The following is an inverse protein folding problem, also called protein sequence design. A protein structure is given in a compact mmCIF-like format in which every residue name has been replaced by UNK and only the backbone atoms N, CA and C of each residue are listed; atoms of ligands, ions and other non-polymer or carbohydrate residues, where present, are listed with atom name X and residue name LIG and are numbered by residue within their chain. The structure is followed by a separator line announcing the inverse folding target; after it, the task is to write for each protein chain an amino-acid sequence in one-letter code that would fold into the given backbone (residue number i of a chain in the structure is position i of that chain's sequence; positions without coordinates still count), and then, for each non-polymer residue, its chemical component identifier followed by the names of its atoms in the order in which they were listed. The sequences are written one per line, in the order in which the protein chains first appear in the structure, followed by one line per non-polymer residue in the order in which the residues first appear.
data_IF_660541409791
#
_entry.id   IF_660541409791
#
_cell.length_a   1.000
_cell.length_b   1.000
_cell.length_c   1.000
_cell.angle_alpha   90.00
_cell.angle_beta   90.00
_cell.angle_gamma   90.00
#
_symmetry.space_group_name_H-M   'P 1'
#
loop_
_entity.id
_entity.type
_entity.pdbx_description
1 polymer ?
#
# COMPACT_ATOMS: atom_id res chain seq x y z
N UNK A 1 7.34 23.09 -16.01
CA UNK A 1 6.19 22.25 -16.45
C UNK A 1 5.31 21.48 -15.52
N UNK A 2 5.51 21.07 -14.47
CA UNK A 2 3.89 20.99 -13.84
C UNK A 2 3.15 22.05 -13.63
N UNK A 3 3.85 23.65 -13.85
CA UNK A 3 3.19 24.38 -13.25
C UNK A 3 1.85 24.85 -14.48
N UNK A 4 1.58 24.06 -14.89
CA UNK A 4 -0.14 23.84 -15.34
C UNK A 4 -0.48 23.79 -14.08
N UNK A 5 -1.72 24.89 -14.51
CA UNK A 5 -2.55 24.54 -13.33
C UNK A 5 -4.02 23.42 -13.39
N UNK A 6 -4.04 23.29 -14.13
CA UNK A 6 -4.62 22.48 -14.71
C UNK A 6 -4.37 20.29 -14.27
N UNK A 7 -2.88 20.22 -14.59
CA UNK A 7 -2.40 18.76 -14.24
C UNK A 7 -2.34 18.87 -13.04
N UNK A 8 -2.39 20.02 -12.27
CA UNK A 8 -1.50 20.05 -10.93
C UNK A 8 -3.02 19.87 -10.54
N UNK A 9 -4.43 20.42 -10.55
CA UNK A 9 -5.70 20.29 -10.02
C UNK A 9 -6.03 18.86 -10.49
N UNK A 10 -5.73 18.61 -11.56
CA UNK A 10 -5.89 17.03 -12.10
C UNK A 10 -5.48 16.19 -11.08
N UNK A 11 -4.43 16.02 -11.16
CA UNK A 11 -3.43 15.10 -10.03
C UNK A 11 -3.98 15.06 -8.99
N UNK A 12 -3.98 15.80 -7.78
CA UNK A 12 -4.74 16.33 -6.61
C UNK A 12 -6.18 15.75 -6.52
N UNK A 13 -6.94 16.09 -7.46
CA UNK A 13 -8.25 15.19 -7.75
C UNK A 13 -8.03 13.82 -8.02
N UNK A 14 -7.30 13.14 -8.56
CA UNK A 14 -6.94 11.49 -8.60
C UNK A 14 -6.55 11.43 -7.11
N UNK A 15 -5.33 12.15 -6.26
CA UNK A 15 -5.34 11.79 -5.23
C UNK A 15 -6.55 11.43 -4.23
N UNK A 16 -7.09 12.74 -3.89
CA UNK A 16 -8.05 12.53 -2.86
C UNK A 16 -9.10 11.41 -3.10
N UNK A 17 -9.65 11.35 -4.57
CA UNK A 17 -10.52 10.39 -5.11
C UNK A 17 -9.70 9.06 -4.84
N UNK A 18 -8.71 8.78 -4.96
CA UNK A 18 -8.04 7.41 -4.61
C UNK A 18 -7.97 7.41 -2.94
N UNK A 19 -7.62 8.23 -1.85
CA UNK A 19 -7.82 8.43 -0.59
C UNK A 19 -9.58 8.05 -0.02
N UNK A 20 -10.43 8.67 -0.89
CA UNK A 20 -11.67 8.40 -0.89
C UNK A 20 -12.56 6.97 -1.47
N UNK A 21 -12.02 6.38 -2.14
CA UNK A 21 -11.99 4.86 -2.38
C UNK A 21 -11.39 3.95 -1.76
N UNK A 22 -10.19 4.36 -0.87
CA UNK A 22 -9.43 3.59 -0.44
C UNK A 22 -9.95 3.33 0.63
N UNK A 23 -10.93 4.75 2.04
CA UNK A 23 -11.72 4.45 2.75
C UNK A 23 -12.86 3.80 2.40
N UNK A 24 -13.31 4.25 1.11
CA UNK A 24 -14.91 3.26 0.94
C UNK A 24 -14.92 2.12 0.57
N UNK A 25 -13.51 1.22 0.25
CA UNK A 25 -13.14 -0.02 -0.29
C UNK A 25 -13.59 -1.06 1.32
N UNK A 26 -12.09 0.21 2.11
CA UNK A 26 -11.76 -0.36 3.84
C UNK A 26 -13.20 -0.65 4.25
N UNK A 27 -14.14 0.73 4.73
CA UNK A 27 -15.70 0.61 5.29
C UNK A 27 -15.79 -0.53 4.63
N UNK A 28 -16.09 -0.71 3.65
CA UNK A 28 -17.02 -2.07 3.42
C UNK A 28 -16.61 -3.44 3.40
N UNK A 29 -15.28 -3.61 3.73
CA UNK A 29 -14.48 -4.52 4.20
C UNK A 29 -14.72 -4.82 5.62
N UNK A 30 -14.85 -3.47 6.47
CA UNK A 30 -15.23 -3.51 8.32
C UNK A 30 -16.46 -4.10 8.23
N UNK A 31 -17.64 -3.29 7.05
CA UNK A 31 -19.11 -3.53 7.32
C UNK A 31 -19.56 -5.23 7.06
N UNK A 32 -18.63 -5.79 5.96
CA UNK A 32 -18.62 -7.07 5.92
C UNK A 32 -18.77 -8.01 7.13
N UNK A 33 -17.50 -7.77 7.71
CA UNK A 33 -16.66 -8.56 9.10
C UNK A 33 -17.93 -8.36 10.06
N UNK A 34 -18.91 -7.57 10.10
CA UNK A 34 -19.62 -6.74 11.37
C UNK A 34 -20.54 -8.29 10.75
N UNK A 35 -21.07 -8.64 9.58
CA UNK A 35 -22.33 -9.08 9.44
C UNK A 35 -22.00 -10.82 9.46
N UNK A 36 -20.54 -11.08 10.27
CA UNK A 36 -20.33 -12.28 10.48
C UNK A 36 -20.61 -12.33 12.05
N UNK A 37 -20.92 -11.95 12.47
CA UNK A 37 -21.53 -11.95 14.32
C UNK A 37 -20.08 -12.24 15.32
N UNK A 38 -19.04 -12.44 14.35
CA UNK A 38 -17.47 -12.97 15.38
C UNK A 38 -17.14 -11.88 16.38
N UNK A 39 -17.21 -12.03 17.11
CA UNK A 39 -16.77 -10.83 18.30
C UNK A 39 -15.11 -10.97 18.69
N UNK A 40 -14.64 -11.86 17.81
CA UNK A 40 -13.00 -12.31 18.19
C UNK A 40 -12.14 -11.14 17.46
N UNK A 41 -12.39 -10.41 16.60
CA UNK A 41 -11.58 -9.02 15.59
C UNK A 41 -12.87 -8.08 15.83
N UNK A 42 -11.23 -7.33 16.10
CA UNK A 42 -11.87 -5.69 16.61
C UNK A 42 -11.17 -5.09 14.85
N UNK A 43 -11.52 -3.78 15.08
CA UNK A 43 -11.02 -3.04 13.60
C UNK A 43 -9.25 -3.44 13.73
N UNK A 44 -8.31 -3.65 14.54
CA UNK A 44 -7.28 -3.43 14.55
C UNK A 44 -6.95 -4.81 14.61
N UNK A 45 -7.53 -5.34 14.48
CA UNK A 45 -7.12 -6.98 14.28
C UNK A 45 -8.38 -7.59 12.93
N UNK A 46 -8.83 -6.98 12.51
CA UNK A 46 -9.32 -7.34 11.27
C UNK A 46 -8.37 -7.51 10.30
N UNK A 47 -8.32 -8.94 9.51
CA UNK A 47 -7.14 -9.06 8.04
C UNK A 47 -8.38 -8.82 7.58
N UNK A 48 -8.31 -8.48 6.32
CA UNK A 48 -8.76 -8.94 5.09
C UNK A 48 -8.43 -10.01 4.06
N UNK A 49 -7.51 -10.35 4.67
CA UNK A 49 -6.71 -11.61 4.50
C UNK A 49 -7.44 -12.21 4.85
N UNK A 50 -7.38 -12.73 6.27
CA UNK A 50 -7.97 -13.50 6.96
C UNK A 50 -9.69 -14.49 6.50
N UNK A 51 -10.15 -13.75 5.98
CA UNK A 51 -11.79 -13.84 5.52
C UNK A 51 -12.16 -14.70 4.37
N UNK A 52 -11.58 -13.79 3.23
CA UNK A 52 -10.92 -14.42 1.88
C UNK A 52 -12.77 -13.74 1.37
N UNK A 53 -12.88 -13.19 1.08
CA UNK A 53 -14.56 -12.47 0.89
C UNK A 53 -14.25 -12.86 -0.30
N UNK A 54 -13.81 -13.51 -1.42
CA UNK A 54 -13.74 -14.51 -2.99
C UNK A 54 -14.01 -15.53 -2.22
N UNK A 55 -15.36 -16.35 -1.39
CA UNK A 55 -15.29 -17.45 -1.80
C UNK A 55 -16.62 -17.93 -3.01
N UNK A 56 -15.99 -19.02 -3.58
CA UNK A 56 -16.68 -19.38 -5.03
C UNK A 56 -18.34 -19.01 -5.04
N UNK A 57 -19.18 -18.80 -4.33
CA UNK A 57 -20.15 -18.58 -4.15
C UNK A 57 -20.81 -17.46 -3.45
N UNK A 58 -19.51 -15.93 -2.63
CA UNK A 58 -20.04 -15.03 -2.32
C UNK A 58 -20.63 -14.10 -3.30
N UNK A 59 -22.46 -13.94 -3.00
CA UNK A 59 -23.05 -12.85 -3.87
C UNK A 59 -22.62 -11.59 -3.84
N UNK A 60 -21.62 -11.12 -2.97
CA UNK A 60 -20.57 -9.50 -2.85
C UNK A 60 -19.67 -9.58 -3.60
N UNK A 61 -19.18 -10.42 -3.93
CA UNK A 61 -17.66 -10.32 -4.76
C UNK A 61 -17.60 -9.71 -5.74
N UNK A 62 -18.62 -9.68 -7.16
CA UNK A 62 -18.26 -8.47 -7.73
C UNK A 62 -18.12 -7.05 -7.30
N UNK A 63 -19.06 -6.73 -6.46
CA UNK A 63 -18.88 -5.62 -5.51
C UNK A 63 -17.47 -4.98 -5.10
N UNK A 64 -16.74 -6.00 -4.70
CA UNK A 64 -15.41 -6.67 -3.85
C UNK A 64 -14.16 -6.48 -4.95
N UNK A 65 -14.51 -6.90 -5.86
CA UNK A 65 -13.85 -6.88 -6.81
C UNK A 65 -13.62 -5.53 -7.95
N UNK A 66 -15.01 -5.21 -7.81
CA UNK A 66 -14.98 -3.56 -8.73
C UNK A 66 -14.33 -2.69 -7.99
N UNK A 67 -14.98 -2.14 -6.52
CA UNK A 67 -14.24 -1.55 -5.61
C UNK A 67 -12.54 -1.18 -5.80
N UNK A 68 -12.25 -2.85 -5.36
CA UNK A 68 -10.51 -3.05 -5.54
C UNK A 68 -10.19 -2.54 -7.28
N UNK A 69 -10.60 -2.44 -7.99
CA UNK A 69 -10.17 -2.33 -9.66
C UNK A 69 -10.26 -0.67 -9.87
N UNK A 70 -11.29 0.05 -9.30
CA UNK A 70 -11.44 1.41 -9.11
C UNK A 70 -10.18 1.93 -8.36
N UNK A 71 -10.00 1.64 -6.83
CA UNK A 71 -9.00 1.85 -6.02
C UNK A 71 -7.54 1.82 -6.78
N UNK A 72 -7.19 0.28 -7.18
CA UNK A 72 -6.17 0.09 -8.13
C UNK A 72 -5.89 1.22 -9.00
N UNK A 73 -6.53 1.21 -10.23
CA UNK A 73 -7.00 2.76 -10.93
C UNK A 73 -6.54 4.02 -10.39
N UNK A 74 -7.18 4.40 -9.60
CA UNK A 74 -7.36 5.71 -8.62
C UNK A 74 -5.73 5.95 -8.17
N UNK A 75 -5.35 4.34 -7.35
CA UNK A 75 -3.79 4.73 -7.83
C UNK A 75 -2.47 5.71 -8.09
N UNK A 76 -3.03 4.29 -9.25
CA UNK A 76 -1.84 4.21 -10.38
C UNK A 76 -1.89 6.06 -11.39
N UNK A 77 -2.82 6.77 -11.43
CA UNK A 77 -3.43 7.33 -12.31
C UNK A 77 -2.29 9.10 -11.65
N UNK A 78 -1.85 9.21 -10.55
CA UNK A 78 -1.08 10.45 -10.09
C UNK A 78 0.49 9.92 -10.63
N UNK A 79 0.65 8.83 -10.52
CA UNK A 79 2.07 8.26 -10.74
C UNK A 79 1.99 8.06 -12.52
N UNK A 80 1.40 8.06 -12.70
CA UNK A 80 1.02 7.71 -14.37
C UNK A 80 1.41 9.31 -14.96
N UNK A 81 0.60 10.65 -14.18
CA UNK A 81 0.70 11.60 -14.93
C UNK A 81 2.10 12.22 -13.83
N UNK A 82 2.41 12.01 -12.80
CA UNK A 82 4.03 12.55 -12.30
C UNK A 82 5.32 11.72 -13.38
N UNK A 83 4.80 10.88 -13.96
CA UNK A 83 6.00 9.78 -14.68
C UNK A 83 6.12 10.75 -16.28
N UNK A 84 5.00 10.98 -16.74
CA UNK A 84 4.67 11.49 -17.96
C UNK A 84 5.06 13.39 -18.31
N UNK A 85 4.71 13.89 -16.84
CA UNK A 85 5.29 15.36 -16.88
C UNK A 85 6.93 15.31 -16.47
N UNK A 86 7.26 14.26 -15.82
CA UNK A 86 8.58 14.52 -15.12
C UNK A 86 9.29 14.31 -16.68
N UNK A 87 9.36 13.33 -17.54
CA UNK A 87 9.68 12.73 -18.90
C UNK A 87 11.35 12.52 -18.31
N UNK A 88 11.27 11.98 -17.41
CA UNK A 88 12.68 11.82 -16.76
C UNK A 88 12.80 10.01 -16.99
N UNK A 89 13.84 9.60 -17.26
CA UNK A 89 13.65 7.63 -17.41
C UNK A 89 13.73 7.44 -16.03
N UNK A 90 14.29 8.07 -15.15
CA UNK A 90 14.25 8.17 -13.13
C UNK A 90 12.64 8.22 -13.34
N UNK A 91 11.91 9.35 -13.44
CA UNK A 91 10.47 9.05 -13.24
C UNK A 91 9.70 7.23 -13.69
N UNK A 92 10.26 7.11 -14.90
CA UNK A 92 9.53 6.01 -15.61
C UNK A 92 9.35 4.96 -15.05
N UNK A 93 10.87 4.40 -14.20
CA UNK A 93 11.57 3.51 -13.20
C UNK A 93 10.73 3.72 -11.96
N UNK A 94 10.76 4.45 -11.25
CA UNK A 94 9.33 5.17 -10.14
C UNK A 94 7.97 4.44 -10.27
N UNK A 95 7.85 4.67 -11.56
CA UNK A 95 6.14 4.40 -11.66
C UNK A 95 6.42 2.77 -12.24
N UNK A 96 7.31 1.94 -12.99
CA UNK A 96 6.56 0.68 -12.96
C UNK A 96 7.28 -0.20 -11.55
N UNK A 97 8.08 0.36 -10.51
CA UNK A 97 8.25 -0.33 -9.19
C UNK A 97 7.24 0.24 -8.55
N UNK A 98 6.32 1.30 -8.67
CA UNK A 98 5.13 1.28 -8.09
C UNK A 98 3.82 0.47 -8.43
N UNK A 99 3.39 0.46 -9.99
CA UNK A 99 2.62 -0.53 -10.32
C UNK A 99 2.56 -2.17 -10.35
N UNK A 100 4.20 -2.25 -9.79
CA UNK A 100 4.78 -3.61 -9.26
C UNK A 100 4.03 -4.21 -8.24
N UNK A 101 4.59 -3.08 -7.17
CA UNK A 101 4.15 -2.99 -5.50
C UNK A 101 2.93 -3.09 -5.50
N UNK A 102 2.08 -2.53 -6.38
CA UNK A 102 0.51 -2.69 -6.14
C UNK A 102 0.02 -3.55 -6.36
N UNK A 103 0.55 -4.52 -7.65
CA UNK A 103 -0.04 -5.70 -8.22
C UNK A 103 0.23 -6.64 -7.00
N UNK A 104 1.57 -6.54 -6.48
CA UNK A 104 1.91 -7.82 -5.73
C UNK A 104 1.11 -7.26 -4.25
N UNK A 105 0.57 -6.31 -4.14
CA UNK A 105 -0.26 -5.50 -3.14
C UNK A 105 -1.98 -6.54 -3.10
N UNK A 106 -2.07 -6.08 -4.54
CA UNK A 106 -3.63 -6.60 -4.89
C UNK A 106 -3.64 -8.28 -5.07
N UNK A 107 -2.62 -9.05 -5.14
CA UNK A 107 -2.46 -10.66 -5.15
C UNK A 107 -2.45 -10.56 -3.55
N UNK A 108 -2.22 -10.08 -2.68
CA UNK A 108 -2.44 -10.51 -1.14
C UNK A 108 -3.85 -11.06 -0.85
N UNK A 109 -4.58 -9.80 -1.49
CA UNK A 109 -6.48 -10.16 -1.23
C UNK A 109 -6.90 -11.56 -2.17
N UNK A 110 -6.08 -11.92 -2.55
CA UNK A 110 -6.52 -12.97 -3.68
C UNK A 110 -5.79 -14.29 -2.55
N UNK A 111 -4.85 -14.36 -1.77
CA UNK A 111 -4.20 -15.25 -1.22
C UNK A 111 -4.58 -15.67 0.30
N UNK A 112 -5.21 -16.64 0.23
CA UNK A 112 -5.77 -17.15 1.57
C UNK A 112 -4.25 -17.23 2.41
N UNK A 113 -4.70 -17.00 3.87
CA UNK A 113 -3.75 -17.06 4.99
C UNK A 113 -3.29 -18.25 5.61
N UNK A 114 -4.30 -19.61 5.11
CA UNK A 114 -3.77 -20.70 4.60
C UNK A 114 -2.93 -21.62 4.49
N UNK A 115 -2.55 -20.62 2.85
CA UNK A 115 -0.98 -20.61 2.17
C UNK A 115 -0.24 -19.49 2.99
N UNK A 116 0.24 -20.17 4.28
CA UNK A 116 0.53 -18.98 5.00
C UNK A 116 2.43 -18.96 4.21
N UNK A 117 3.13 -19.41 3.93
CA UNK A 117 4.19 -19.31 2.75
C UNK A 117 4.20 -18.30 1.79
N UNK A 118 2.91 -18.79 1.20
CA UNK A 118 2.78 -18.46 -0.14
C UNK A 118 2.77 -16.59 0.50
N UNK A 119 1.78 -16.23 1.49
CA UNK A 119 1.34 -15.21 1.80
C UNK A 119 2.09 -14.01 2.65
N UNK A 120 3.31 -14.58 3.24
CA UNK A 120 4.93 -13.94 3.98
C UNK A 120 5.76 -14.00 2.73
N UNK A 121 5.64 -14.53 1.73
CA UNK A 121 6.54 -14.01 0.60
C UNK A 121 5.96 -13.02 -0.47
N UNK A 122 4.39 -12.96 -0.60
CA UNK A 122 4.15 -11.64 -1.04
C UNK A 122 4.06 -10.55 0.03
N UNK A 123 4.11 -11.00 0.84
CA UNK A 123 3.85 -9.91 1.34
C UNK A 123 5.92 -9.26 2.25
N UNK A 124 6.79 -10.01 1.87
CA UNK A 124 7.82 -9.63 1.95
C UNK A 124 8.63 -8.96 0.31
N UNK A 125 8.05 -9.75 -0.82
CA UNK A 125 8.11 -9.03 -1.77
C UNK A 125 7.34 -7.53 -1.98
N UNK A 126 6.12 -7.34 -1.12
CA UNK A 126 5.71 -5.94 -1.26
C UNK A 126 6.62 -5.08 -0.80
N UNK A 127 6.87 -5.33 0.56
CA UNK A 127 7.45 -4.56 1.08
C UNK A 127 8.90 -4.29 0.98
N UNK A 128 9.73 -5.12 0.47
CA UNK A 128 10.85 -4.91 -0.51
C UNK A 128 10.63 -3.78 -1.42
N UNK A 129 9.88 -3.97 -2.32
CA UNK A 129 9.77 -3.01 -3.57
C UNK A 129 8.93 -1.47 -3.38
N UNK A 130 8.35 -1.79 -2.06
CA UNK A 130 7.90 -0.10 -1.24
C UNK A 130 9.31 0.26 -0.97
N UNK A 131 10.35 0.14 -0.46
CA UNK A 131 11.68 0.05 0.27
C UNK A 131 12.56 0.68 -1.29
N UNK A 132 12.52 -0.34 -2.11
CA UNK A 132 12.68 0.11 -3.37
C UNK A 132 12.42 1.46 -4.00
N UNK A 133 11.10 1.49 -4.18
CA UNK A 133 10.41 2.91 -4.39
C UNK A 133 10.71 3.82 -3.89
N UNK A 134 11.30 3.94 -2.15
CA UNK A 134 11.30 5.13 -1.34
C UNK A 134 12.98 5.11 -1.73
N UNK A 135 13.94 4.49 -1.89
CA UNK A 135 14.82 4.30 -2.10
C UNK A 135 14.85 5.65 -3.76
N UNK A 136 14.29 4.93 -4.33
CA UNK A 136 14.46 5.51 -5.77
C UNK A 136 13.39 6.91 -5.76
N UNK A 137 12.70 7.58 -4.43
CA UNK A 137 12.04 8.37 -4.54
C UNK A 137 13.22 9.34 -3.73
N UNK A 138 14.02 9.22 -3.09
CA UNK A 138 14.92 9.61 -2.32
C UNK A 138 16.13 10.10 -3.24
N UNK A 139 16.71 9.05 -4.17
CA UNK A 139 17.82 10.17 -5.04
C UNK A 139 17.05 10.36 -6.22
N UNK A 140 16.08 10.57 -6.49
CA UNK A 140 14.86 11.19 -7.28
C UNK A 140 15.16 12.89 -6.65
N UNK A 141 14.56 13.06 -5.60
CA UNK A 141 14.09 13.79 -4.67
C UNK A 141 15.10 14.83 -4.46
N UNK A 142 16.70 13.76 -3.68
CA UNK A 142 17.97 14.75 -3.40
C UNK A 142 19.01 15.22 -3.97
N UNK A 143 18.27 14.96 -5.57
CA UNK A 143 19.62 15.47 -6.36
C UNK A 143 18.72 16.32 -7.77
N UNK A 144 19.52 17.74 -6.75
CA UNK A 144 19.38 18.89 -7.56
C UNK A 144 19.20 19.17 -9.35
N UNK A 145 19.79 18.02 -9.76
CA UNK A 145 19.73 18.14 -11.40
C UNK A 145 18.37 17.19 -11.77
N UNK A 146 18.12 16.30 -11.16
CA UNK A 146 16.05 15.82 -11.81
C UNK A 146 15.87 16.61 -10.70
N UNK A 147 15.60 18.19 -10.96
CA UNK A 147 15.54 19.27 -9.55
C UNK A 147 13.60 19.36 -11.24
N UNK A 148 12.45 19.09 -10.57
CA UNK A 148 11.37 19.61 -10.83
C UNK A 148 11.37 21.02 -9.92
N UNK A 149 10.91 21.56 -10.50
CA UNK A 149 11.14 23.64 -10.04
C UNK A 149 10.00 23.54 -8.47
N UNK A 150 10.48 22.85 -7.39
CA UNK A 150 10.14 23.03 -6.29
C UNK A 150 11.21 23.63 -5.60
N UNK A 151 10.57 24.32 -4.70
CA UNK A 151 11.40 25.29 -3.77
C UNK A 151 12.28 24.18 -2.43
N UNK A 152 13.72 25.18 -2.40
CA UNK A 152 14.28 23.97 -1.62
C UNK A 152 13.89 23.67 -0.39
N UNK A 153 13.18 24.26 -0.14
CA UNK A 153 12.39 24.22 1.45
C UNK A 153 11.18 22.67 1.43
N UNK A 154 10.78 22.89 0.11
CA UNK A 154 9.54 20.89 -0.10
C UNK A 154 10.48 20.51 -0.29
N UNK A 155 11.71 20.62 -1.01
CA UNK A 155 12.59 19.36 -1.28
C UNK A 155 13.38 18.72 -0.22
N UNK A 156 13.57 19.28 0.96
CA UNK A 156 14.14 18.84 2.22
C UNK A 156 12.66 18.51 2.63
N UNK A 157 11.79 18.76 3.06
CA UNK A 157 10.73 18.38 3.93
C UNK A 157 10.11 16.77 2.87
N UNK A 158 10.20 16.98 2.05
CA UNK A 158 9.99 15.84 1.07
C UNK A 158 10.78 14.59 1.34
N UNK A 159 12.48 14.69 1.74
CA UNK A 159 13.98 14.02 1.63
C UNK A 159 13.32 13.66 3.12
N UNK A 160 13.12 14.81 4.17
CA UNK A 160 13.04 13.82 5.53
C UNK A 160 12.07 12.99 5.86
N UNK A 161 11.15 13.48 4.86
CA UNK A 161 9.77 12.25 4.77
C UNK A 161 10.25 10.99 4.55
N UNK A 162 10.37 11.01 2.80
CA UNK A 162 10.73 9.67 2.76
C UNK A 162 12.20 8.73 3.21
N UNK A 163 12.81 9.95 4.42
CA UNK A 163 13.78 9.26 5.12
C UNK A 163 12.82 8.43 6.25
N UNK A 164 12.22 9.18 7.09
CA UNK A 164 11.32 8.46 8.31
C UNK A 164 10.47 7.49 7.13
N UNK A 165 9.56 7.56 6.06
CA UNK A 165 9.44 6.25 5.71
C UNK A 165 10.04 4.84 5.56
N UNK A 166 11.42 5.18 5.54
CA UNK A 166 12.34 4.09 4.95
C UNK A 166 12.68 3.65 6.60
N UNK A 167 12.66 4.27 7.03
CA UNK A 167 13.09 3.84 8.73
C UNK A 167 11.87 3.32 9.35
N UNK A 168 10.64 3.94 9.17
CA UNK A 168 9.50 2.96 9.05
C UNK A 168 9.18 1.45 8.99
N UNK A 169 9.73 1.35 7.68
CA UNK A 169 9.43 -0.19 6.96
C UNK A 169 10.61 -1.09 7.56
N UNK A 170 12.05 -0.49 7.84
CA UNK A 170 12.97 -0.89 8.40
C UNK A 170 12.61 -2.04 9.62
N UNK A 171 11.87 -0.86 10.38
CA UNK A 171 11.61 -1.20 11.84
C UNK A 171 10.50 -2.16 11.55
N UNK A 172 9.59 -2.38 10.57
CA UNK A 172 8.42 -3.55 10.35
C UNK A 172 9.24 -4.68 9.68
N UNK A 173 10.57 -4.49 9.22
CA UNK A 173 10.75 -6.02 8.76
C UNK A 173 11.78 -6.73 10.00
N UNK A 174 12.50 -5.23 10.73
CA UNK A 174 13.31 -6.12 11.66
C UNK A 174 12.83 -5.79 12.66
N UNK A 175 11.71 -6.03 13.19
CA UNK A 175 11.10 -5.80 14.88
C UNK A 175 11.37 -7.61 15.31
N UNK A 176 12.02 -7.67 16.44
CA UNK A 176 13.27 -8.84 16.70
C UNK A 176 12.11 -10.08 17.20
N UNK A 177 10.70 -9.47 17.55
CA UNK A 177 9.85 -10.83 17.97
C UNK A 177 9.04 -11.64 16.36
N UNK A 178 9.76 -11.42 15.05
CA UNK A 178 9.72 -12.01 14.11
C UNK A 178 10.35 -13.56 14.41
N UNK A 179 11.03 -13.79 15.10
CA UNK A 179 11.55 -15.44 15.19
C UNK A 179 10.77 -16.31 15.05
N UNK A 180 9.34 -15.92 15.21
CA UNK A 180 8.21 -16.88 15.74
C UNK A 180 7.05 -16.12 14.84
N UNK A 181 7.13 -15.73 13.51
CA UNK A 181 6.03 -16.08 12.95
C UNK A 181 4.59 -16.67 13.27
N UNK A 182 5.03 -17.93 12.98
CA UNK A 182 4.46 -18.71 12.81
C UNK A 182 3.31 -19.27 14.79
N UNK A 183 2.39 -19.24 14.45
CA UNK A 183 1.33 -20.22 15.91
C UNK A 183 0.91 -21.43 15.18
N UNK A 184 1.13 -22.57 15.81
CA UNK A 184 0.47 -23.47 14.83
C UNK A 184 -0.77 -23.69 15.81
N UNK A 185 -2.18 -23.68 15.28
CA UNK A 185 -3.02 -23.74 15.70
C UNK A 185 -3.87 -24.97 15.10
N UNK A 186 -4.21 -25.72 15.75
CA UNK A 186 -5.21 -26.98 15.33
C UNK A 186 -6.63 -26.85 15.14
N UNK A 187 -7.21 -26.84 13.63
CA UNK A 187 -8.49 -27.05 13.37
C UNK A 187 -9.08 -28.36 12.64
N UNK A 188 -10.27 -28.46 13.67
CA UNK A 188 -9.78 -30.35 13.27
C UNK A 188 -9.16 -31.11 13.10
N UNK A 189 -8.61 -32.06 12.25
CA UNK A 189 -7.13 -33.14 12.01
C UNK A 189 -6.32 -32.43 11.70
N UNK A 190 -6.66 -31.02 11.04
CA UNK A 190 -5.22 -31.09 10.57
C UNK A 190 -4.40 -29.36 11.76
N UNK A 191 -3.01 -29.51 12.06
CA UNK A 191 -2.39 -28.57 12.22
C UNK A 191 -1.68 -27.39 11.57
N UNK A 192 -2.66 -26.34 11.39
CA UNK A 192 -2.00 -25.18 10.16
C UNK A 192 -1.08 -24.12 10.93
N UNK A 193 0.38 -24.07 10.19
CA UNK A 193 0.84 -22.27 10.69
C UNK A 193 0.13 -20.91 10.38
N UNK A 194 0.10 -20.39 11.66
CA UNK A 194 -0.74 -19.08 11.22
C UNK A 194 -0.24 -18.37 11.59
N UNK A 195 -0.05 -16.86 11.65
CA UNK A 195 0.80 -15.76 11.88
C UNK A 195 0.04 -15.28 13.04
N UNK A 196 1.19 -14.79 13.99
CA UNK A 196 0.18 -14.03 15.23
C UNK A 196 -0.55 -13.06 14.82
N UNK A 197 -1.89 -12.70 15.39
CA UNK A 197 -2.54 -11.34 15.14
C UNK A 197 -1.68 -10.09 15.27
N UNK A 198 -1.43 -9.84 16.45
CA UNK A 198 -0.12 -8.72 15.76
C UNK A 198 0.60 -8.19 15.14
N UNK A 199 1.17 -9.29 14.56
CA UNK A 199 2.14 -9.27 13.78
C UNK A 199 2.04 -8.82 12.21
N UNK A 200 0.63 -9.82 11.92
CA UNK A 200 -0.46 -9.75 10.69
C UNK A 200 -0.92 -8.30 10.68
N UNK A 201 -1.12 -7.60 11.72
CA UNK A 201 -1.78 -6.27 11.78
C UNK A 201 -0.52 -5.23 11.35
N UNK A 202 0.31 -5.12 12.48
CA UNK A 202 1.83 -4.55 11.46
C UNK A 202 1.65 -4.69 10.46
N UNK A 203 2.41 -5.77 9.78
CA UNK A 203 1.99 -5.77 8.27
C UNK A 203 1.27 -4.65 7.55
N UNK A 204 0.10 -5.81 7.88
CA UNK A 204 -1.15 -5.49 6.96
C UNK A 204 -0.99 -3.87 7.09
N UNK A 205 -1.75 -3.33 8.23
CA UNK A 205 -1.54 -1.92 8.51
C UNK A 205 -0.76 -1.07 8.21
N UNK A 206 0.46 -1.65 8.79
CA UNK A 206 1.51 -0.42 8.86
C UNK A 206 2.06 -0.25 7.48
N UNK A 207 2.22 -1.36 6.62
CA UNK A 207 2.56 -1.29 4.78
C UNK A 207 1.36 -0.27 4.29
N UNK A 208 0.03 -0.64 4.84
CA UNK A 208 -0.79 0.35 4.31
C UNK A 208 -0.62 1.65 4.61
N UNK A 209 -0.41 2.06 5.58
CA UNK A 209 0.10 3.21 6.34
C UNK A 209 1.17 3.70 5.54
N UNK A 210 1.81 3.45 5.38
CA UNK A 210 3.21 3.46 4.51
C UNK A 210 2.85 3.78 3.29
N UNK A 211 2.21 3.30 2.32
CA UNK A 211 1.61 3.45 1.39
C UNK A 211 0.48 4.66 1.32
N UNK A 212 -0.06 4.87 2.09
CA UNK A 212 -0.98 6.15 2.32
C UNK A 212 -0.11 7.59 2.30
N UNK A 213 0.67 7.28 3.22
CA UNK A 213 1.85 8.39 3.26
C UNK A 213 2.24 8.70 2.16
N UNK A 214 2.96 7.56 1.32
CA UNK A 214 3.82 7.94 -0.34
C UNK A 214 2.35 9.19 -1.03
N UNK A 215 1.32 8.68 -0.30
CA UNK A 215 0.54 9.82 -1.52
C UNK A 215 1.02 11.39 -0.67
N UNK A 216 1.37 11.63 0.46
CA UNK A 216 1.61 12.83 0.63
C UNK A 216 2.76 13.76 0.04
N UNK A 217 3.72 12.55 -0.24
CA UNK A 217 4.78 13.54 -0.91
C UNK A 217 4.79 13.51 -2.29
N UNK A 218 3.69 12.86 -3.23
CA UNK A 218 2.81 13.17 -4.39
C UNK A 218 1.82 14.83 -4.35
N UNK A 219 1.04 14.65 -3.57
CA UNK A 219 0.34 16.09 -3.20
C UNK A 219 1.27 16.94 -2.85
N UNK A 220 2.46 16.81 -2.01
CA UNK A 220 3.40 17.64 -1.23
C UNK A 220 4.15 18.27 -3.21
N UNK A 221 4.02 17.29 -3.97
CA UNK A 221 5.10 17.75 -5.38
C UNK A 221 4.55 18.35 -5.92
N UNK A 222 2.48 17.98 -6.04
CA UNK A 222 1.91 18.38 -6.73
C UNK A 222 1.25 20.24 -6.43
N UNK A 223 1.57 20.58 -5.50
CA UNK A 223 1.23 21.50 -4.60
C UNK A 223 1.95 23.01 -4.80
N UNK A 224 3.16 22.44 -4.51
CA UNK A 224 4.44 22.93 -4.76
C UNK A 224 5.49 23.60 -5.92
#
# INVERSE_FOLDING_TARGET
MFDDPFIKVLAITFVVLAFIFGFILFGYFIYKYNRTGSKKYNFLTYFPFELNGYRRHASSSFIDVSLMIVTYLLLIVPVVIFAIFSNLPSSYIMLAVYIFALTIFACLFFTKLSAFKLHVSFACIFVCLEVLYLLLSLTYYANENSAYVINDEVRIIITIFIVLQIIFEIILIVNPSIKDWAKKVRIDAETFSRPKYNYLAMLEWGTFLNFLLNYIVLILVSFF
#
